data_IF_099344171905
#
_entry.id   IF_099344171905
#
_cell.length_a   1.000
_cell.length_b   1.000
_cell.length_c   1.000
_cell.angle_alpha   90.00
_cell.angle_beta   90.00
_cell.angle_gamma   90.00
#
_symmetry.space_group_name_H-M   'P 1'
#
loop_
_entity.id
_entity.type
_entity.pdbx_description
1 polymer ?
#
# COMPACT_ATOMS: atom_id res chain seq x y z
N UNK A 1 30.19 7.56 8.44
CA UNK A 1 29.09 6.29 7.32
C UNK A 1 27.86 6.40 7.77
N UNK A 2 26.76 6.93 8.42
CA UNK A 2 25.41 6.72 9.08
C UNK A 2 24.63 5.46 8.41
N UNK A 3 25.00 4.52 8.44
CA UNK A 3 23.93 3.46 7.25
C UNK A 3 22.48 3.73 7.86
N UNK A 4 21.51 3.89 7.13
CA UNK A 4 20.17 4.52 6.80
C UNK A 4 19.83 2.93 7.55
N UNK A 5 18.84 3.30 8.53
CA UNK A 5 18.47 2.22 8.92
C UNK A 5 17.32 1.16 8.18
N UNK A 6 17.49 0.16 8.20
CA UNK A 6 16.82 -1.17 7.23
C UNK A 6 15.77 -1.12 8.07
N UNK A 7 14.76 -0.51 9.38
CA UNK A 7 13.92 -1.02 9.88
C UNK A 7 13.20 0.72 9.80
N UNK A 8 12.01 0.79 9.72
CA UNK A 8 10.57 1.80 9.72
C UNK A 8 10.76 2.15 11.28
N UNK A 9 11.21 1.14 12.37
CA UNK A 9 10.73 0.92 13.66
C UNK A 9 12.57 1.83 14.26
N UNK A 10 12.53 2.24 15.34
CA UNK A 10 14.29 1.80 15.40
C UNK A 10 14.01 0.97 16.85
N UNK A 11 14.76 0.20 16.91
CA UNK A 11 14.76 -0.60 18.04
C UNK A 11 14.84 -0.94 19.28
N UNK A 12 14.96 0.43 19.53
CA UNK A 12 14.14 0.89 20.98
C UNK A 12 12.76 0.40 20.86
N UNK A 13 11.89 1.21 19.85
CA UNK A 13 10.70 0.94 19.72
C UNK A 13 10.08 -0.46 19.77
N UNK A 14 10.85 -1.13 19.38
CA UNK A 14 10.76 -2.66 19.12
C UNK A 14 10.82 -3.05 19.85
N UNK A 15 12.29 -2.82 21.06
CA UNK A 15 12.14 -3.33 22.22
C UNK A 15 11.15 -3.26 23.79
N UNK A 16 10.27 -2.19 23.67
CA UNK A 16 9.36 -1.76 24.01
C UNK A 16 7.81 -2.73 23.93
N UNK A 17 7.81 -2.82 22.48
CA UNK A 17 6.62 -4.13 22.27
C UNK A 17 6.73 -5.45 22.56
N UNK A 18 8.29 -5.79 23.04
CA UNK A 18 8.49 -7.26 23.18
C UNK A 18 8.03 -7.44 25.08
N UNK A 19 7.23 -8.54 24.61
CA UNK A 19 6.40 -8.78 26.54
C UNK A 19 5.10 -8.19 26.81
N UNK A 20 4.59 -7.09 25.78
CA UNK A 20 3.43 -6.46 25.53
C UNK A 20 2.41 -7.10 25.01
N UNK A 21 2.64 -8.54 25.02
CA UNK A 21 1.46 -9.98 23.88
C UNK A 21 0.80 -9.99 24.92
N UNK A 22 -1.03 -9.42 24.49
CA UNK A 22 -2.20 -9.92 25.36
C UNK A 22 -2.47 -10.84 24.80
N UNK A 23 -3.38 -12.04 26.02
CA UNK A 23 -3.59 -13.15 24.79
C UNK A 23 -5.34 -12.72 25.03
N UNK A 24 -5.40 -13.19 23.54
CA UNK A 24 -6.94 -13.01 23.57
C UNK A 24 -7.59 -14.17 23.89
N UNK A 25 -8.82 -13.74 24.95
CA UNK A 25 -9.83 -14.73 25.12
C UNK A 25 -10.58 -15.00 24.51
N UNK A 26 -11.58 -16.23 24.58
CA UNK A 26 -12.25 -17.36 24.00
C UNK A 26 -13.21 -16.29 23.31
N UNK A 27 -13.38 -15.27 23.60
CA UNK A 27 -14.64 -14.54 23.11
C UNK A 27 -13.94 -13.98 22.05
N UNK A 28 -13.14 -12.85 21.96
CA UNK A 28 -12.33 -12.41 21.04
C UNK A 28 -11.73 -13.05 20.02
N UNK A 29 -11.17 -14.32 20.42
CA UNK A 29 -10.64 -15.55 19.28
C UNK A 29 -11.74 -15.95 18.55
N UNK A 30 -12.79 -16.45 19.00
CA UNK A 30 -14.22 -16.61 18.58
C UNK A 30 -14.33 -15.50 17.19
N UNK A 31 -14.58 -14.18 17.71
CA UNK A 31 -14.92 -13.37 17.00
C UNK A 31 -14.05 -13.16 15.45
N UNK A 32 -12.71 -13.12 16.10
CA UNK A 32 -11.81 -12.79 15.11
C UNK A 32 -12.01 -13.83 14.14
N UNK A 33 -12.08 -15.52 14.28
CA UNK A 33 -12.18 -16.43 13.79
C UNK A 33 -13.81 -16.24 12.57
N UNK A 34 -14.53 -15.95 13.39
CA UNK A 34 -15.74 -15.98 12.25
C UNK A 34 -15.53 -14.60 11.45
N UNK A 35 -14.89 -13.62 11.41
CA UNK A 35 -14.67 -12.63 10.55
C UNK A 35 -13.34 -13.01 9.44
N UNK A 36 -12.70 -13.47 9.80
CA UNK A 36 -11.72 -14.29 8.96
C UNK A 36 -12.67 -15.59 8.04
N UNK A 37 -13.82 -16.01 8.63
CA UNK A 37 -14.21 -17.01 7.59
C UNK A 37 -15.17 -16.16 6.46
N UNK A 38 -16.05 -15.28 6.98
CA UNK A 38 -16.24 -14.27 6.57
C UNK A 38 -15.26 -13.38 5.29
N UNK A 39 -14.30 -13.24 5.47
CA UNK A 39 -13.42 -12.23 4.63
C UNK A 39 -12.85 -13.51 4.05
N UNK A 40 -12.57 -14.86 4.16
CA UNK A 40 -12.37 -15.71 3.04
C UNK A 40 -13.67 -15.83 2.37
N UNK A 41 -14.78 -15.61 2.47
CA UNK A 41 -15.94 -16.36 1.40
C UNK A 41 -16.27 -15.03 0.40
N UNK A 42 -15.58 -13.98 0.59
CA UNK A 42 -15.35 -12.69 -0.01
C UNK A 42 -14.50 -13.15 -1.15
N UNK A 43 -14.70 -13.19 -2.67
CA UNK A 43 -13.74 -13.32 -3.25
C UNK A 43 -13.35 -12.04 -3.57
N UNK A 44 -12.35 -11.46 -2.51
CA UNK A 44 -12.08 -10.02 -3.00
C UNK A 44 -10.33 -9.86 -2.79
N UNK A 45 -9.75 -9.38 -3.74
CA UNK A 45 -8.09 -9.62 -4.27
C UNK A 45 -7.19 -8.84 -2.84
N UNK A 46 -7.76 -8.18 -2.59
CA UNK A 46 -7.39 -7.00 -1.51
C UNK A 46 -8.26 -7.57 0.23
N UNK A 47 -7.16 -7.16 1.08
CA UNK A 47 -7.81 -6.96 2.42
C UNK A 47 -6.79 -5.45 3.17
N UNK A 48 -7.63 -5.16 3.52
CA UNK A 48 -7.26 -3.27 3.80
C UNK A 48 -7.36 -3.02 5.49
N UNK A 49 -6.57 -2.93 6.18
CA UNK A 49 -7.11 -2.24 7.28
C UNK A 49 -7.41 -0.94 7.53
N UNK A 50 -9.02 -0.71 8.07
CA UNK A 50 -9.89 0.55 7.98
C UNK A 50 -10.19 0.84 9.95
N UNK A 51 -9.24 1.70 10.38
CA UNK A 51 -9.25 1.65 11.79
C UNK A 51 -8.59 0.54 12.53
N UNK A 52 -9.65 -0.12 12.84
CA UNK A 52 -9.19 -1.49 13.93
C UNK A 52 -9.79 -2.77 12.88
N UNK A 53 -10.24 -2.92 11.66
CA UNK A 53 -11.07 -3.73 10.81
C UNK A 53 -10.44 -3.97 9.65
N UNK A 54 -10.19 -5.39 9.59
CA UNK A 54 -9.58 -5.69 8.05
C UNK A 54 -10.94 -6.17 7.44
N UNK A 55 -11.07 -5.26 6.26
CA UNK A 55 -12.31 -5.22 5.24
C UNK A 55 -11.45 -5.59 3.99
N UNK A 56 -12.52 -6.52 2.90
CA UNK A 56 -12.52 -6.62 1.36
C UNK A 56 -12.19 -5.68 0.76
N UNK A 57 -11.22 -5.47 -0.33
CA UNK A 57 -10.90 -4.11 -0.98
C UNK A 57 -10.61 -4.93 -1.98
N UNK A 58 -11.13 -3.84 -3.24
CA UNK A 58 -11.26 -4.26 -4.78
C UNK A 58 -9.71 -4.21 -5.08
N UNK A 59 -8.73 -4.70 -6.38
CA UNK A 59 -7.14 -3.71 -6.82
C UNK A 59 -7.55 -2.51 -6.97
N UNK A 60 -8.28 -1.84 -7.30
CA UNK A 60 -8.86 -0.21 -7.86
C UNK A 60 -8.23 0.40 -6.88
N UNK A 61 -8.43 -0.25 -5.01
CA UNK A 61 -8.26 0.56 -4.06
C UNK A 61 -7.22 1.68 -3.92
N UNK A 62 -6.13 1.22 -4.20
CA UNK A 62 -4.91 2.65 -4.03
C UNK A 62 -4.66 3.50 -5.25
N UNK A 63 -5.89 3.25 -6.54
CA UNK A 63 -5.69 3.73 -7.45
C UNK A 63 -5.95 5.59 -7.69
N UNK A 64 -6.83 5.97 -6.92
CA UNK A 64 -7.16 7.24 -6.56
C UNK A 64 -6.21 8.08 -5.68
N UNK A 65 -5.31 7.35 -5.18
CA UNK A 65 -4.12 7.94 -4.45
C UNK A 65 -3.11 8.43 -5.41
N UNK A 66 -2.86 7.73 -6.05
CA UNK A 66 -1.47 7.64 -7.26
C UNK A 66 -2.23 8.41 -8.28
N UNK A 67 -3.64 8.58 -8.85
CA UNK A 67 -3.91 9.72 -9.16
C UNK A 67 -3.58 10.95 -8.62
N UNK A 68 -4.27 11.01 -7.42
CA UNK A 68 -3.97 11.99 -6.77
C UNK A 68 -2.42 12.91 -6.33
N UNK A 69 -1.42 12.07 -6.59
CA UNK A 69 -0.16 12.25 -6.57
C UNK A 69 0.33 12.66 -8.24
N UNK A 70 0.31 12.18 -9.38
CA UNK A 70 -0.10 12.46 -10.41
C UNK A 70 -0.35 14.09 -10.68
N UNK A 71 0.60 14.09 -11.82
CA UNK A 71 0.61 15.89 -12.69
C UNK A 71 0.54 15.49 -13.67
N UNK A 72 0.35 16.26 -14.62
CA UNK A 72 0.39 16.83 -16.23
C UNK A 72 1.36 16.63 -16.64
N UNK A 73 2.61 16.84 -16.10
CA UNK A 73 3.95 17.20 -16.28
C UNK A 73 4.73 15.73 -15.88
N UNK A 74 5.38 15.38 -16.71
CA UNK A 74 6.13 13.69 -16.94
C UNK A 74 6.80 14.09 -15.43
N UNK A 75 6.27 12.43 -14.86
CA UNK A 75 7.29 12.41 -13.54
C UNK A 75 7.78 10.68 -13.65
N UNK A 76 9.17 11.13 -13.03
CA UNK A 76 9.23 9.08 -13.00
C UNK A 76 7.95 8.26 -12.25
N UNK A 77 8.23 7.24 -12.62
CA UNK A 77 7.19 5.73 -11.95
C UNK A 77 7.54 6.17 -10.47
N UNK A 78 8.50 5.42 -9.77
CA UNK A 78 9.16 5.76 -8.87
C UNK A 78 9.04 6.66 -7.83
N UNK A 79 8.83 8.16 -8.49
CA UNK A 79 8.38 9.46 -7.42
C UNK A 79 6.97 9.17 -7.57
N UNK A 80 6.09 8.69 -8.09
CA UNK A 80 4.72 9.13 -7.63
C UNK A 80 3.93 7.76 -6.77
N UNK A 81 4.89 6.51 -6.84
CA UNK A 81 4.80 5.69 -5.90
C UNK A 81 5.17 5.67 -4.56
N UNK A 82 6.90 6.11 -4.48
CA UNK A 82 7.08 6.74 -3.51
C UNK A 82 6.30 7.51 -2.73
N UNK A 83 5.40 8.48 -3.20
CA UNK A 83 4.92 9.69 -2.44
C UNK A 83 3.82 9.19 -2.17
N UNK A 84 3.00 7.81 -2.39
CA UNK A 84 2.19 6.93 -2.05
C UNK A 84 2.26 6.30 -1.06
N UNK A 85 3.25 5.26 -0.78
CA UNK A 85 3.77 4.85 0.31
C UNK A 85 4.81 6.01 1.48
N UNK A 86 5.14 6.65 1.34
CA UNK A 86 5.07 8.52 2.05
C UNK A 86 3.94 8.62 2.89
N UNK A 87 2.65 8.69 2.10
CA UNK A 87 1.47 8.93 2.77
C UNK A 87 1.14 8.23 3.78
N UNK A 88 1.28 6.62 3.35
CA UNK A 88 1.40 5.67 4.25
C UNK A 88 1.44 5.75 5.78
N UNK A 89 3.34 6.04 5.44
CA UNK A 89 4.01 6.76 7.04
C UNK A 89 3.41 7.64 7.31
N UNK A 90 3.05 8.24 6.51
CA UNK A 90 2.58 9.66 7.75
C UNK A 90 0.83 9.41 8.17
N UNK A 91 0.22 8.43 7.99
CA UNK A 91 -0.82 7.97 8.51
C UNK A 91 -0.72 7.12 9.36
N UNK A 92 0.21 6.17 9.51
CA UNK A 92 0.77 5.66 10.04
C UNK A 92 0.12 3.74 9.74
N UNK A 93 -0.19 3.47 8.59
CA UNK A 93 -0.84 2.57 7.82
C UNK A 93 -0.46 1.80 6.55
N UNK A 94 0.78 0.50 6.63
CA UNK A 94 0.99 0.29 5.61
C UNK A 94 0.55 -0.60 5.01
N UNK A 95 -0.44 -0.39 3.97
CA UNK A 95 -1.22 -1.33 3.34
C UNK A 95 -0.64 -2.00 1.87
N UNK A 96 0.23 -1.24 1.28
CA UNK A 96 0.76 -1.85 -0.37
C UNK A 96 2.15 -1.37 -0.26
N UNK A 97 2.38 -2.32 -0.88
CA UNK A 97 4.37 -2.43 -1.55
C UNK A 97 4.30 -2.08 -2.75
N UNK A 98 5.72 -1.61 -3.12
CA UNK A 98 5.93 -0.62 -4.01
C UNK A 98 5.78 -1.28 -5.63
N UNK A 99 5.60 -2.64 -5.45
CA UNK A 99 5.68 -3.50 -6.73
C UNK A 99 3.97 -3.63 -7.36
N UNK A 100 3.24 -3.74 -6.12
CA UNK A 100 1.84 -3.78 -6.44
C UNK A 100 1.40 -2.15 -6.81
N UNK A 101 2.06 -1.25 -5.95
CA UNK A 101 1.46 0.42 -6.53
C UNK A 101 1.65 0.61 -8.10
N UNK A 102 2.98 0.02 -7.99
CA UNK A 102 3.11 -0.15 -10.09
C UNK A 102 2.71 -0.90 -11.07
N UNK A 103 1.99 -2.08 -10.64
CA UNK A 103 0.92 -2.66 -11.19
C UNK A 103 -0.22 -2.09 -11.46
N UNK A 104 -0.78 -0.86 -10.51
CA UNK A 104 -1.73 -0.15 -10.61
C UNK A 104 -1.91 1.11 -11.31
N UNK A 105 -0.45 1.26 -11.39
CA UNK A 105 0.29 2.37 -12.76
C UNK A 105 0.21 1.61 -13.90
N UNK A 106 0.20 0.69 -13.93
CA UNK A 106 -0.27 -0.17 -15.55
C UNK A 106 -0.94 -0.46 -16.09
N UNK A 107 -2.09 -0.76 -15.17
CA UNK A 107 -3.41 -0.61 -15.18
C UNK A 107 -4.29 0.58 -15.59
N UNK A 108 -3.54 1.89 -14.82
CA UNK A 108 -3.89 3.12 -14.88
C UNK A 108 -3.59 3.54 -16.47
N UNK A 109 -2.36 3.01 -17.04
CA UNK A 109 -2.28 3.47 -18.46
C UNK A 109 -2.31 2.76 -19.34
N UNK A 110 -2.70 1.61 -19.44
CA UNK A 110 -3.83 0.63 -20.13
C UNK A 110 -5.36 1.23 -20.18
N UNK A 111 -5.92 1.63 -19.10
CA UNK A 111 -7.09 2.32 -19.39
C UNK A 111 -7.17 3.58 -19.60
N UNK A 112 -6.26 4.58 -20.04
CA UNK A 112 -5.58 5.59 -20.61
C UNK A 112 -5.98 7.10 -19.66
N UNK A 113 -5.97 6.41 -18.52
CA UNK A 113 -5.99 7.74 -17.59
C UNK A 113 -4.41 8.21 -17.31
N UNK A 114 -3.35 7.69 -17.31
CA UNK A 114 -1.60 7.89 -17.47
C UNK A 114 -1.52 7.89 -18.44
N UNK A 115 -0.56 8.51 -18.91
CA UNK A 115 0.32 8.58 -20.61
C UNK A 115 1.55 7.90 -19.63
N UNK A 116 2.54 6.94 -20.61
CA UNK A 116 3.95 6.80 -20.05
C UNK A 116 4.49 6.81 -21.20
N UNK A 117 5.80 7.19 -20.94
CA UNK A 117 7.11 7.04 -21.66
C UNK A 117 8.12 6.13 -20.91
N UNK A 118 8.93 5.27 -21.90
CA UNK A 118 9.86 3.89 -21.49
C UNK A 118 9.34 2.77 -20.90
N UNK A 119 9.72 1.90 -20.34
CA UNK A 119 9.32 1.17 -20.06
C UNK A 119 9.06 0.80 -18.50
N UNK A 120 7.50 0.20 -18.52
CA UNK A 120 6.91 -0.14 -17.55
C UNK A 120 7.57 -1.00 -16.47
N UNK A 121 8.43 -2.27 -16.47
CA UNK A 121 8.89 -3.09 -15.95
C UNK A 121 9.94 -2.53 -15.32
N UNK A 122 10.72 -1.22 -15.40
CA UNK A 122 11.63 -0.71 -14.61
C UNK A 122 10.99 0.68 -14.34
N UNK A 123 10.58 0.35 -12.99
CA UNK A 123 10.41 2.04 -12.50
C UNK A 123 11.23 2.92 -12.39
N UNK A 124 12.50 2.97 -12.83
CA UNK A 124 13.30 3.88 -12.60
C UNK A 124 13.17 4.76 -13.99
N UNK A 125 13.39 3.96 -14.60
CA UNK A 125 13.09 4.27 -16.65
C UNK A 125 12.29 4.66 -17.46
N UNK A 126 10.82 4.40 -16.28
CA UNK A 126 9.44 4.85 -16.75
C UNK A 126 9.38 6.03 -16.01
N UNK A 127 8.84 7.64 -17.17
CA UNK A 127 7.75 7.92 -17.02
C UNK A 127 6.53 7.70 -17.27
N UNK A 128 5.49 8.76 -16.20
CA UNK A 128 4.13 8.93 -15.93
C UNK A 128 3.53 10.31 -15.80
N UNK A 129 2.57 10.41 -16.94
CA UNK A 129 1.66 12.18 -16.54
C UNK A 129 -0.12 11.52 -16.16
N UNK A 130 -0.64 12.62 -15.96
CA UNK A 130 -1.99 12.67 -16.85
C UNK A 130 -2.43 12.88 -17.63
N UNK A 131 -3.11 11.56 -18.28
CA UNK A 131 -4.11 12.12 -19.61
C UNK A 131 -4.45 13.17 -19.74
N UNK A 132 -4.12 14.06 -20.71
CA UNK A 132 -4.97 15.21 -20.97
C UNK A 132 -6.26 15.21 -21.46
#
# INVERSE_FOLDING_TARGET
MNVPSSSLYYAEDITELLGSEESLTAKERARRVAQWRILQSEDAPLRIIVGDHLISAPLSEFDASLIAVATTDWQPMAKIVGRVLGNFIEEDVHQAEAFFLASRLADLVEAGVLERRGDMSQMRGCQLRLAS
#
